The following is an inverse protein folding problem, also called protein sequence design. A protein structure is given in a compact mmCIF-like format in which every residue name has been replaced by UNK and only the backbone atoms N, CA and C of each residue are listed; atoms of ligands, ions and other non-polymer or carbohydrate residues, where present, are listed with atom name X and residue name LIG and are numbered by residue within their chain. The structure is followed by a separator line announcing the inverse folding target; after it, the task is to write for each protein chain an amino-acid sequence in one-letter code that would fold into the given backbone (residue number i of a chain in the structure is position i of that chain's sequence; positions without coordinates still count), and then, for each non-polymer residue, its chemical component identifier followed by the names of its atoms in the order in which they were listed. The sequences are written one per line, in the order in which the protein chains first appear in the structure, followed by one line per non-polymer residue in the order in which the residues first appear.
data_IF_023808230024
#
_entry.id   IF_023808230024
#
_cell.length_a   1.000
_cell.length_b   1.000
_cell.length_c   1.000
_cell.angle_alpha   90.00
_cell.angle_beta   90.00
_cell.angle_gamma   90.00
#
_symmetry.space_group_name_H-M   'P 1'
#
loop_
_entity.id
_entity.type
_entity.pdbx_description
1 polymer ?
#
# COMPACT_ATOMS: atom_id res chain seq x y z
N UNK A 1 15.53 6.49 13.14
CA UNK A 1 14.78 6.83 12.97
C UNK A 1 14.22 6.55 11.13
N UNK A 2 14.41 7.68 10.63
CA UNK A 2 14.07 7.47 8.89
C UNK A 2 14.79 6.47 8.10
N UNK A 3 15.36 5.01 8.82
CA UNK A 3 15.59 4.26 8.27
C UNK A 3 14.44 3.12 8.73
N UNK A 4 13.48 3.22 9.85
CA UNK A 4 12.47 2.32 10.41
C UNK A 4 11.28 2.53 8.83
N UNK A 5 11.13 4.07 8.77
CA UNK A 5 10.29 4.32 7.92
C UNK A 5 10.63 3.80 6.41
N UNK A 6 12.04 3.84 6.13
CA UNK A 6 12.33 3.53 4.62
C UNK A 6 11.86 1.90 4.39
N UNK A 7 12.39 1.10 5.67
CA UNK A 7 12.22 -0.02 5.93
C UNK A 7 10.47 -0.61 5.80
N UNK A 8 9.68 0.38 5.94
CA UNK A 8 8.27 0.11 6.39
C UNK A 8 7.85 0.43 4.93
N UNK A 9 8.10 1.27 3.95
CA UNK A 9 7.71 1.75 3.02
C UNK A 9 8.28 0.43 1.99
N UNK A 10 9.38 -0.27 2.05
CA UNK A 10 9.67 -1.03 1.07
C UNK A 10 9.02 -2.57 1.53
N UNK A 11 8.91 -2.58 2.61
CA UNK A 11 7.51 -3.87 3.20
C UNK A 11 6.79 -3.46 2.63
N UNK A 12 5.55 -2.30 2.40
CA UNK A 12 4.88 -2.41 2.30
C UNK A 12 4.58 -2.13 0.57
N UNK A 13 5.63 -2.21 0.01
CA UNK A 13 5.55 -2.14 -1.44
C UNK A 13 5.60 -3.84 -1.68
N UNK A 14 6.47 -4.31 -1.31
CA UNK A 14 6.25 -5.98 -1.53
C UNK A 14 5.39 -6.69 -1.15
N UNK A 15 4.63 -6.16 -0.17
CA UNK A 15 3.19 -6.69 -0.07
C UNK A 15 2.44 -6.29 -0.48
N UNK A 16 2.25 -5.26 -0.71
CA UNK A 16 1.24 -4.77 -1.93
C UNK A 16 1.65 -5.49 -3.57
N UNK A 17 2.91 -5.75 -3.82
CA UNK A 17 2.97 -6.66 -5.20
C UNK A 17 2.14 -8.03 -4.66
N UNK A 18 2.38 -8.55 -3.87
CA UNK A 18 2.17 -9.64 -3.22
C UNK A 18 0.26 -9.86 -3.01
N UNK A 19 -0.44 -8.73 -2.50
CA UNK A 19 -1.70 -8.97 -2.84
C UNK A 19 -2.27 -8.27 -3.96
N UNK A 20 -1.43 -7.99 -4.65
CA UNK A 20 -2.33 -7.61 -6.40
C UNK A 20 -2.42 -9.13 -7.50
N UNK A 21 -0.59 -9.58 -7.14
CA UNK A 21 -1.01 -10.84 -7.82
C UNK A 21 -1.21 -11.60 -7.02
N UNK A 22 -1.61 -12.21 -6.10
CA UNK A 22 -3.10 -12.90 -5.43
C UNK A 22 -4.45 -12.55 -6.13
N UNK A 23 -4.65 -11.51 -5.74
CA UNK A 23 -5.79 -10.88 -6.38
C UNK A 23 -6.59 -10.89 -7.39
N UNK A 24 -5.17 -10.82 -8.24
CA UNK A 24 -5.03 -11.25 -10.27
C UNK A 24 -5.53 -12.74 -10.39
N UNK A 25 -4.51 -13.60 -9.77
CA UNK A 25 -4.34 -15.02 -9.62
C UNK A 25 -5.96 -15.66 -9.74
N UNK A 26 -6.37 -15.50 -8.42
CA UNK A 26 -7.70 -15.43 -7.48
C UNK A 26 -8.92 -15.11 -8.95
N UNK A 27 -8.73 -13.69 -9.09
CA UNK A 27 -9.82 -13.22 -10.46
C UNK A 27 -10.22 -13.93 -11.84
N UNK A 28 -8.30 -14.38 -12.01
CA UNK A 28 -8.58 -15.43 -13.15
C UNK A 28 -9.03 -16.60 -12.63
N UNK A 29 -9.09 -16.94 -11.83
CA UNK A 29 -9.72 -18.32 -11.87
C UNK A 29 -11.45 -18.50 -11.44
N UNK A 30 -11.85 -17.49 -10.77
CA UNK A 30 -13.12 -17.29 -10.22
C UNK A 30 -14.05 -17.11 -11.23
N UNK A 31 -13.42 -16.08 -12.04
CA UNK A 31 -14.38 -15.23 -13.47
C UNK A 31 -14.04 -16.25 -14.23
N UNK A 32 -15.42 -15.43 -15.51
CA UNK A 32 -15.12 -16.18 -16.85
C UNK A 32 -14.49 -14.90 -17.42
N UNK A 33 -14.78 -13.84 -17.39
CA UNK A 33 -14.61 -12.21 -17.41
C UNK A 33 -13.76 -11.66 -16.50
N UNK A 34 -12.46 -11.69 -16.21
CA UNK A 34 -11.63 -11.28 -14.37
C UNK A 34 -11.14 -9.84 -14.89
N UNK A 35 -11.73 -9.02 -14.20
CA UNK A 35 -10.77 -7.60 -13.78
C UNK A 35 -10.18 -7.60 -12.93
N UNK A 36 -8.81 -7.56 -13.57
CA UNK A 36 -7.56 -7.60 -13.05
C UNK A 36 -6.81 -6.34 -12.63
N UNK A 37 -6.17 -5.88 -11.41
CA UNK A 37 -6.02 -4.76 -10.77
C UNK A 37 -4.19 -4.59 -11.21
N UNK A 38 -4.48 -3.33 -12.21
CA UNK A 38 -3.33 -3.19 -13.09
C UNK A 38 -1.92 -2.79 -12.29
N UNK A 39 -0.83 -2.97 -12.71
CA UNK A 39 0.52 -2.98 -12.28
C UNK A 39 0.80 -1.32 -11.93
N UNK A 40 0.25 -0.80 -12.63
CA UNK A 40 0.16 1.16 -11.90
C UNK A 40 -0.75 0.96 -10.71
N UNK A 41 -1.70 0.01 -9.89
CA UNK A 41 -2.06 0.69 -8.80
C UNK A 41 -1.34 -0.23 -7.32
N UNK A 42 -0.03 -0.57 -7.91
CA UNK A 42 0.66 -1.09 -6.77
C UNK A 42 0.86 -0.39 -5.72
N UNK A 43 1.80 1.25 -6.70
CA UNK A 43 2.14 1.92 -5.64
C UNK A 43 0.72 2.71 -5.02
N UNK A 44 -0.22 2.71 -5.17
CA UNK A 44 -1.06 3.13 -4.44
C UNK A 44 -1.53 2.16 -2.76
N UNK A 45 -1.55 0.99 -3.68
CA UNK A 45 -1.87 -0.36 -2.28
C UNK A 45 -0.60 0.21 -1.40
N UNK A 46 0.12 0.10 -1.66
CA UNK A 46 1.33 0.32 -1.01
C UNK A 46 1.55 1.62 -0.40
N UNK A 47 0.93 2.67 -0.74
CA UNK A 47 0.95 3.97 0.22
C UNK A 47 -0.14 3.63 1.47
N UNK A 48 -1.43 2.66 0.99
CA UNK A 48 -2.61 2.73 2.00
C UNK A 48 -1.94 1.62 2.83
N UNK A 49 -1.16 0.58 2.66
CA UNK A 49 -0.74 -0.55 3.36
C UNK A 49 0.56 0.42 4.48
N UNK A 50 1.73 1.31 4.16
CA UNK A 50 2.56 1.98 4.97
C UNK A 50 1.30 2.86 5.83
N UNK A 51 0.37 3.93 5.12
CA UNK A 51 -0.08 4.94 6.32
C UNK A 51 -0.81 3.54 7.34
N UNK A 52 -1.37 2.31 6.84
CA UNK A 52 -2.29 1.63 8.19
C UNK A 52 -1.17 1.12 9.02
N UNK A 53 0.09 0.71 8.53
CA UNK A 53 1.22 0.53 9.58
C UNK A 53 1.55 1.44 10.46
N UNK A 54 1.87 2.91 9.92
CA UNK A 54 2.43 3.76 10.53
C UNK A 54 0.93 4.09 11.54
N UNK A 55 -0.17 4.15 11.35
CA UNK A 55 -1.02 4.42 12.68
C UNK A 55 -1.15 3.38 13.37
N UNK A 56 -1.02 1.67 12.76
CA UNK A 56 -0.92 0.65 14.35
C UNK A 56 0.45 0.79 14.71
N UNK A 57 1.33 0.63 14.27
CA UNK A 57 2.93 0.92 14.72
C UNK A 57 3.28 1.70 16.01
N UNK A 58 2.33 3.16 16.41
CA UNK A 58 2.41 3.74 16.83
C UNK A 58 0.53 4.52 17.99
N UNK A 59 0.39 2.83 18.09
CA UNK A 59 -1.13 3.22 19.04
C UNK A 59 -0.83 3.35 20.65
N UNK A 60 -0.81 4.48 20.80
CA UNK A 60 -1.01 5.45 21.85
C UNK A 60 -1.73 6.87 21.93
N UNK A 61 -3.11 6.85 21.85
CA UNK A 61 -3.86 8.07 22.12
C UNK A 61 -3.79 9.27 21.29
N UNK A 62 -2.47 9.78 20.83
CA UNK A 62 -2.60 11.05 19.61
C UNK A 62 -3.29 10.60 18.45
N UNK A 63 -3.57 11.39 18.37
CA UNK A 63 -4.88 11.62 16.51
C UNK A 63 -3.26 11.83 15.70
N UNK A 64 -2.86 11.44 14.96
CA UNK A 64 -2.44 12.17 13.77
C UNK A 64 -2.92 12.19 12.68
N UNK A 65 -2.37 13.84 12.47
CA UNK A 65 -2.36 14.60 11.65
C UNK A 65 -1.77 14.46 10.38
N UNK A 66 -2.43 13.43 9.54
CA UNK A 66 -1.84 13.02 8.20
C UNK A 66 -1.13 13.89 7.70
N UNK A 67 -0.15 14.27 7.55
CA UNK A 67 0.41 15.26 6.20
C UNK A 67 -0.49 15.03 4.57
N UNK A 68 -1.19 16.07 4.59
CA UNK A 68 -1.64 15.80 2.95
C UNK A 68 -0.65 15.53 2.10
N UNK A 69 -0.82 14.48 1.28
CA UNK A 69 -0.25 14.16 0.47
C UNK A 69 -0.55 15.33 -0.59
N UNK A 70 0.91 15.91 -0.99
CA UNK A 70 0.96 17.04 -2.18
C UNK A 70 1.26 15.77 -3.63
N UNK A 71 -0.12 15.79 -4.34
CA UNK A 71 -0.05 15.59 -5.28
C UNK A 71 1.48 15.79 -6.13
N UNK A 72 2.25 17.46 -6.02
CA UNK A 72 3.15 18.01 -6.62
C UNK A 72 4.49 17.03 -6.34
N UNK A 73 4.40 16.33 -5.32
CA UNK A 73 6.03 15.22 -5.23
C UNK A 73 6.13 14.47 -6.90
N UNK A 74 5.80 14.58 -7.51
CA UNK A 74 5.29 13.21 -8.53
C UNK A 74 5.72 14.41 -10.34
N UNK A 75 5.61 15.58 -10.20
CA UNK A 75 6.25 16.50 -11.36
C UNK A 75 7.74 16.65 -11.60
#
# INVERSE_FOLDING_TARGET
MRDKYKALMLRSFKDAMDVVDEYNTWAAEAFDEPSPVPPQAVPKVASMLYQSRVMDGWGGEGGFDVPEFDDKMFD
#
